data_IF_693571446412
#
_entry.id   IF_693571446412
#
_cell.length_a   1.000
_cell.length_b   1.000
_cell.length_c   1.000
_cell.angle_alpha   90.00
_cell.angle_beta   90.00
_cell.angle_gamma   90.00
#
_symmetry.space_group_name_H-M   'P 1'
#
loop_
_entity.id
_entity.type
_entity.pdbx_description
1 polymer ?
#
# COMPACT_ATOMS: atom_id res chain seq x y z
N UNK A 1 -59.29 -4.41 46.34
CA UNK A 1 -59.92 -4.31 45.04
C UNK A 1 -58.65 -5.06 43.65
N UNK A 2 -59.30 -5.98 43.27
CA UNK A 2 -60.25 -6.20 42.67
C UNK A 2 -60.34 -5.53 41.21
N UNK A 3 -60.02 -6.06 40.13
CA UNK A 3 -60.33 -8.01 39.48
C UNK A 3 -59.38 -7.00 37.89
N UNK A 4 -59.67 -8.24 37.35
CA UNK A 4 -59.56 -8.68 35.80
C UNK A 4 -58.59 -8.69 34.59
N UNK A 5 -57.85 -9.07 33.93
CA UNK A 5 -58.32 -10.74 33.27
C UNK A 5 -57.30 -11.09 32.35
N UNK A 6 -56.69 -11.81 32.18
CA UNK A 6 -56.03 -12.38 30.96
C UNK A 6 -56.55 -13.07 30.43
N UNK A 7 -55.98 -13.84 29.10
CA UNK A 7 -55.62 -14.26 28.04
C UNK A 7 -56.92 -14.70 27.19
N UNK A 8 -55.82 -15.49 25.73
CA UNK A 8 -56.62 -16.68 25.30
C UNK A 8 -56.11 -16.66 23.63
N UNK A 9 -55.33 -17.31 23.69
CA UNK A 9 -55.33 -19.02 22.39
C UNK A 9 -55.35 -18.16 20.88
N UNK A 10 -54.78 -19.06 20.06
CA UNK A 10 -53.95 -20.32 19.43
C UNK A 10 -53.24 -20.28 18.21
N UNK A 11 -52.27 -20.76 18.22
CA UNK A 11 -51.87 -22.49 17.57
C UNK A 11 -52.52 -22.75 16.15
N UNK A 12 -51.47 -22.51 15.42
CA UNK A 12 -51.54 -23.34 14.42
C UNK A 12 -52.31 -23.52 13.16
N UNK A 13 -52.40 -23.34 11.84
CA UNK A 13 -51.86 -24.51 10.91
C UNK A 13 -51.30 -23.94 9.10
N UNK A 14 -50.59 -24.73 8.89
CA UNK A 14 -50.20 -25.11 7.29
C UNK A 14 -50.84 -24.35 6.37
N UNK A 15 -49.81 -23.82 5.51
CA UNK A 15 -50.96 -24.48 3.96
C UNK A 15 -49.29 -23.80 2.89
N UNK A 16 -49.08 -24.89 2.18
CA UNK A 16 -48.24 -25.33 0.88
C UNK A 16 -48.31 -24.11 0.11
N UNK A 17 -46.35 -24.35 -0.76
CA UNK A 17 -46.06 -23.98 -1.66
C UNK A 17 -47.37 -23.87 -3.12
N UNK A 18 -46.74 -22.67 -3.81
CA UNK A 18 -46.02 -23.11 -5.18
C UNK A 18 -44.79 -22.53 -5.57
N UNK A 19 -44.11 -23.25 -6.26
CA UNK A 19 -43.05 -22.72 -6.70
C UNK A 19 -43.12 -21.77 -8.12
N UNK A 20 -42.19 -20.49 -7.81
CA UNK A 20 -41.54 -19.84 -9.27
C UNK A 20 -40.71 -19.42 -9.00
N UNK A 21 -39.25 -20.19 -9.80
CA UNK A 21 -38.14 -20.16 -9.42
C UNK A 21 -37.37 -19.09 -10.47
N UNK A 22 -36.93 -17.65 -10.26
CA UNK A 22 -35.92 -17.17 -11.31
C UNK A 22 -35.13 -16.66 -10.41
N UNK A 23 -33.96 -17.88 -9.94
CA UNK A 23 -32.90 -16.65 -9.56
C UNK A 23 -32.00 -17.32 -11.30
N UNK A 24 -31.27 -16.83 -12.00
CA UNK A 24 -30.56 -16.67 -12.99
C UNK A 24 -29.40 -17.20 -12.51
N UNK A 25 -28.95 -18.62 -12.04
CA UNK A 25 -27.77 -19.15 -12.20
C UNK A 25 -27.43 -19.36 -13.15
N UNK A 26 -26.78 -18.44 -14.16
CA UNK A 26 -25.75 -19.04 -15.15
C UNK A 26 -24.99 -20.19 -14.41
N UNK A 27 -25.92 -21.12 -15.16
CA UNK A 27 -25.42 -22.88 -15.14
C UNK A 27 -23.66 -22.92 -15.85
N UNK A 28 -22.63 -22.48 -14.67
CA UNK A 28 -21.27 -22.95 -15.05
C UNK A 28 -21.16 -24.18 -14.84
N UNK A 29 -21.74 -25.31 -16.20
CA UNK A 29 -21.58 -26.66 -16.19
C UNK A 29 -21.27 -26.78 -18.08
N UNK A 30 -19.78 -26.85 -18.54
CA UNK A 30 -19.66 -28.26 -19.53
C UNK A 30 -19.64 -27.29 -20.93
N UNK A 31 -18.89 -26.52 -21.23
CA UNK A 31 -17.72 -26.76 -22.50
C UNK A 31 -16.08 -27.45 -22.09
N UNK A 32 -16.43 -28.47 -21.96
CA UNK A 32 -14.85 -29.24 -22.15
C UNK A 32 -14.92 -29.43 -23.79
N UNK A 33 -14.36 -28.46 -24.26
CA UNK A 33 -13.37 -29.25 -25.94
C UNK A 33 -12.00 -28.75 -26.25
N UNK A 34 -11.45 -30.12 -26.34
CA UNK A 34 -10.12 -30.13 -26.96
C UNK A 34 -8.93 -28.95 -26.77
N UNK A 35 -8.12 -29.62 -25.90
CA UNK A 35 -7.04 -29.34 -25.39
C UNK A 35 -6.05 -28.68 -26.76
N UNK A 36 -6.10 -27.38 -26.67
CA UNK A 36 -5.31 -26.27 -27.44
C UNK A 36 -3.91 -26.39 -25.98
N UNK A 37 -2.89 -26.10 -26.21
CA UNK A 37 -2.16 -25.68 -25.04
C UNK A 37 -2.53 -24.10 -24.96
N UNK A 38 -2.77 -23.97 -23.40
CA UNK A 38 -2.83 -22.35 -22.75
C UNK A 38 -1.43 -22.20 -23.30
N UNK A 39 -1.38 -20.94 -24.36
CA UNK A 39 -0.20 -19.80 -24.17
C UNK A 39 -0.28 -18.69 -23.34
N UNK A 40 -0.55 -18.73 -22.22
CA UNK A 40 -0.05 -18.08 -21.10
C UNK A 40 -1.10 -17.33 -20.42
N UNK A 41 -1.38 -17.49 -19.56
CA UNK A 41 -2.66 -17.14 -18.37
C UNK A 41 -2.06 -15.67 -17.61
N UNK A 42 -2.04 -14.46 -17.60
CA UNK A 42 -1.98 -13.17 -17.27
C UNK A 42 -3.00 -12.74 -16.10
N UNK A 43 -2.46 -12.95 -14.83
CA UNK A 43 -3.64 -12.96 -13.86
C UNK A 43 -3.03 -11.44 -12.80
N UNK A 44 -3.48 -10.21 -13.31
CA UNK A 44 -3.53 -9.31 -12.55
C UNK A 44 -3.97 -9.13 -11.54
N UNK A 45 -3.42 -9.13 -10.35
CA UNK A 45 -3.82 -8.87 -8.78
C UNK A 45 -4.06 -7.16 -8.50
N UNK A 46 -5.80 -6.83 -9.20
CA UNK A 46 -5.74 -4.92 -8.66
C UNK A 46 -5.82 -4.67 -7.36
N UNK A 47 -6.32 -5.78 -6.18
CA UNK A 47 -6.39 -5.91 -5.30
C UNK A 47 -5.24 -4.72 -4.19
N UNK A 48 -3.90 -5.66 -4.18
CA UNK A 48 -2.90 -5.33 -3.82
C UNK A 48 -2.14 -4.16 -4.40
N UNK A 49 -2.48 -4.09 -5.76
CA UNK A 49 -1.77 -3.25 -6.05
C UNK A 49 -2.69 -1.55 -5.38
N UNK A 50 -3.45 -1.57 -5.90
CA UNK A 50 -4.21 -0.58 -5.41
C UNK A 50 -4.14 0.00 -3.56
N UNK A 51 -4.30 -1.38 -3.05
CA UNK A 51 -3.72 -0.70 -1.89
C UNK A 51 -2.06 -0.09 -1.52
N UNK A 52 -1.04 -0.78 -2.62
CA UNK A 52 0.64 -0.10 -2.63
C UNK A 52 0.18 1.20 -2.78
N UNK A 53 -0.45 1.70 -4.16
CA UNK A 53 -1.12 3.07 -4.77
C UNK A 53 -1.27 3.87 -3.46
N UNK A 54 -1.97 3.78 -2.57
CA UNK A 54 -2.91 4.52 -1.77
C UNK A 54 -1.50 4.58 -0.50
N UNK A 55 -0.67 3.93 -0.13
CA UNK A 55 0.46 4.22 0.79
C UNK A 55 1.12 5.24 0.30
N UNK A 56 1.99 4.73 -1.61
CA UNK A 56 2.82 5.66 -2.28
C UNK A 56 2.00 6.97 -2.10
N UNK A 57 0.72 7.17 -2.34
CA UNK A 57 -0.50 8.12 -2.71
C UNK A 57 -0.07 9.28 -0.88
N UNK A 58 0.00 8.37 -0.18
CA UNK A 58 0.13 9.34 1.44
C UNK A 58 1.23 9.66 1.82
N UNK A 59 2.25 8.79 1.16
CA UNK A 59 4.02 9.25 1.26
C UNK A 59 4.14 10.22 0.82
N UNK A 60 3.86 10.60 -0.39
CA UNK A 60 3.97 11.03 -1.50
C UNK A 60 3.18 12.85 -0.98
N UNK A 61 2.28 13.02 -0.48
CA UNK A 61 1.00 14.13 0.12
C UNK A 61 2.25 14.34 1.68
N UNK A 62 2.77 13.65 2.26
CA UNK A 62 3.47 13.54 3.71
C UNK A 62 4.86 14.22 2.85
N UNK A 63 5.06 14.09 1.90
CA UNK A 63 7.01 14.82 1.53
C UNK A 63 6.47 16.20 1.14
N UNK A 64 5.53 16.13 0.15
CA UNK A 64 5.46 17.50 -0.47
C UNK A 64 5.03 18.53 0.42
N UNK A 65 4.24 18.13 1.53
CA UNK A 65 3.94 18.81 2.73
C UNK A 65 4.81 19.22 3.79
N UNK A 66 5.60 18.23 4.20
CA UNK A 66 6.88 18.81 5.05
C UNK A 66 8.28 19.41 3.69
N UNK A 67 7.91 19.57 2.62
CA UNK A 67 8.81 19.99 1.64
C UNK A 67 8.48 21.93 1.58
N UNK A 68 7.42 21.67 1.81
CA UNK A 68 6.84 23.16 2.07
C UNK A 68 6.87 23.62 2.99
N UNK A 69 6.89 23.15 4.59
CA UNK A 69 6.75 23.47 5.80
C UNK A 69 8.63 24.00 5.99
N UNK A 70 9.10 22.89 5.42
CA UNK A 70 10.81 22.76 5.51
C UNK A 70 11.32 24.10 5.07
N UNK A 71 12.45 24.71 5.96
CA UNK A 71 12.98 25.86 5.30
C UNK A 71 14.13 25.62 5.03
N UNK A 72 14.99 24.26 4.80
CA UNK A 72 16.16 24.08 4.25
C UNK A 72 16.25 23.14 3.45
N UNK A 73 16.34 23.47 2.20
CA UNK A 73 16.24 22.67 0.53
C UNK A 73 17.14 21.62 0.68
N UNK A 74 17.63 21.49 1.81
CA UNK A 74 18.52 19.78 1.80
C UNK A 74 18.13 19.25 2.52
N UNK A 75 17.15 19.48 2.95
CA UNK A 75 16.52 18.65 4.20
C UNK A 75 15.06 17.95 3.26
N UNK A 76 14.95 18.83 1.84
CA UNK A 76 14.18 18.01 1.26
C UNK A 76 14.01 16.70 0.59
N UNK A 77 12.86 15.73 0.20
CA UNK A 77 12.43 15.12 0.02
C UNK A 77 12.13 14.35 -0.92
N UNK A 78 12.62 13.55 -1.81
CA UNK A 78 12.14 13.27 -3.36
C UNK A 78 12.82 11.96 -3.60
N UNK A 79 11.77 11.45 -4.30
CA UNK A 79 11.40 10.08 -4.51
C UNK A 79 11.26 9.71 -5.89
N UNK A 80 12.18 9.07 -6.70
CA UNK A 80 12.81 8.31 -7.77
C UNK A 80 12.22 6.80 -7.97
N UNK A 81 12.29 6.81 -9.22
CA UNK A 81 12.25 5.33 -9.86
C UNK A 81 13.26 4.80 -10.27
N UNK A 82 14.15 4.13 -9.33
CA UNK A 82 15.47 3.79 -9.97
C UNK A 82 15.94 2.29 -10.39
N UNK A 83 16.87 1.74 -11.03
CA UNK A 83 17.25 0.63 -10.93
C UNK A 83 18.91 0.61 -10.33
N UNK A 84 18.82 -0.47 -9.37
CA UNK A 84 20.21 -0.37 -8.62
C UNK A 84 21.14 -1.30 -9.72
N UNK A 85 22.29 -0.23 -9.82
CA UNK A 85 23.43 -1.18 -10.65
C UNK A 85 23.61 -3.04 -10.46
N UNK A 86 23.21 -3.02 -11.68
CA UNK A 86 23.50 -4.64 -11.81
C UNK A 86 22.20 -5.39 -11.54
N UNK A 87 20.76 -4.47 -11.13
CA UNK A 87 19.72 -5.44 -10.92
C UNK A 87 18.53 -5.54 -11.89
N UNK A 88 18.55 -4.82 -12.86
CA UNK A 88 17.97 -3.90 -13.54
C UNK A 88 16.51 -3.89 -13.23
N UNK A 89 16.33 -3.92 -11.93
CA UNK A 89 14.44 -4.04 -11.08
C UNK A 89 14.77 -2.47 -10.91
N UNK A 90 13.29 -2.36 -11.27
CA UNK A 90 12.93 -0.46 -10.98
C UNK A 90 12.11 -0.57 -9.21
N UNK A 91 13.00 0.46 -8.53
CA UNK A 91 12.28 0.21 -7.10
C UNK A 91 12.04 1.59 -7.15
N UNK A 92 11.28 2.01 -5.66
CA UNK A 92 11.09 3.33 -5.75
C UNK A 92 11.61 4.12 -4.51
N UNK A 93 12.50 4.54 -4.82
CA UNK A 93 14.00 5.54 -3.54
C UNK A 93 13.29 7.02 -3.35
N UNK A 94 13.18 6.77 -2.10
CA UNK A 94 13.21 8.34 -1.51
C UNK A 94 14.70 9.20 -0.84
N UNK A 95 14.96 9.93 -1.59
CA UNK A 95 16.52 10.42 -0.38
C UNK A 95 15.99 11.68 -0.41
N UNK A 96 16.74 12.04 0.63
CA UNK A 96 17.03 13.63 0.56
C UNK A 96 17.61 14.42 -0.36
N UNK A 97 17.55 15.67 -0.67
CA UNK A 97 18.12 16.33 -1.52
C UNK A 97 20.16 16.62 -1.01
N UNK A 98 20.16 16.72 0.03
CA UNK A 98 21.46 16.57 0.35
C UNK A 98 22.20 15.54 0.15
N UNK A 99 21.44 14.71 0.11
CA UNK A 99 22.03 12.96 -0.34
C UNK A 99 22.38 13.07 -1.70
N UNK A 100 21.22 13.42 -2.38
CA UNK A 100 21.26 13.19 -3.73
C UNK A 100 22.21 14.30 -4.29
N UNK A 101 22.10 15.78 -4.26
CA UNK A 101 24.02 16.36 -4.38
C UNK A 101 25.02 15.75 -4.23
N UNK A 102 24.98 14.75 -2.77
CA UNK A 102 26.58 14.48 -2.63
C UNK A 102 26.75 12.93 -3.42
N UNK A 103 25.24 12.66 -3.73
CA UNK A 103 25.57 11.53 -4.91
C UNK A 103 25.96 12.22 -6.17
N UNK A 104 25.54 13.27 -7.01
CA UNK A 104 26.23 13.71 -7.78
C UNK A 104 27.58 14.30 -7.71
N UNK A 105 27.59 14.79 -6.81
CA UNK A 105 29.35 15.41 -6.54
C UNK A 105 30.36 14.13 -6.35
N UNK A 106 29.74 13.30 -6.20
CA UNK A 106 30.73 11.63 -6.05
C UNK A 106 30.88 11.21 -7.33
N UNK A 107 29.56 11.17 -8.16
CA UNK A 107 29.75 10.70 -9.86
C UNK A 107 30.38 11.55 -10.60
N UNK A 108 30.65 12.90 -10.30
CA UNK A 108 31.36 14.35 -10.84
C UNK A 108 32.46 13.73 -11.24
N UNK A 109 33.04 13.58 -9.44
CA UNK A 109 34.30 13.29 -9.03
C UNK A 109 34.97 12.01 -9.73
N UNK A 110 34.41 11.15 -10.09
CA UNK A 110 34.59 9.54 -10.61
C UNK A 110 34.93 10.20 -11.41
N UNK A 111 34.05 10.76 -12.89
CA UNK A 111 34.07 10.47 -14.12
C UNK A 111 35.27 11.79 -14.46
N UNK A 112 35.34 12.64 -13.77
CA UNK A 112 36.05 13.82 -13.92
C UNK A 112 37.89 13.69 -13.52
N UNK A 113 37.94 12.81 -12.52
CA UNK A 113 39.51 12.19 -12.31
C UNK A 113 39.95 13.03 -11.13
N UNK A 114 39.31 14.11 -10.35
CA UNK A 114 39.39 14.55 -9.39
C UNK A 114 39.32 14.25 -8.15
N UNK A 115 39.72 14.87 -7.17
CA UNK A 115 39.76 14.03 -5.59
C UNK A 115 38.66 14.23 -5.14
N UNK A 116 38.11 12.53 -4.40
CA UNK A 116 37.14 12.59 -3.82
C UNK A 116 36.27 12.81 -3.09
N UNK A 117 35.34 13.46 -3.57
CA UNK A 117 34.42 14.04 -1.98
C UNK A 117 33.69 13.34 -1.27
N UNK A 118 33.95 13.71 0.51
CA UNK A 118 33.08 12.79 1.07
C UNK A 118 32.23 11.97 0.77
N UNK A 119 32.08 11.01 1.39
CA UNK A 119 31.05 9.91 0.23
C UNK A 119 29.29 10.09 1.04
N UNK A 120 28.88 10.18 0.05
CA UNK A 120 27.27 10.81 0.55
C UNK A 120 26.44 10.01 1.45
N UNK A 121 26.80 9.00 1.92
CA UNK A 121 26.39 8.59 3.33
C UNK A 121 27.18 9.58 4.38
N UNK A 122 28.19 9.30 4.58
CA UNK A 122 28.78 10.38 5.62
C UNK A 122 28.08 11.87 5.53
N UNK A 123 27.97 12.31 4.46
CA UNK A 123 27.34 13.65 4.25
C UNK A 123 26.07 13.76 4.80
N UNK A 124 25.37 12.58 4.52
CA UNK A 124 23.54 12.98 5.51
C UNK A 124 24.13 12.36 6.42
N UNK A 125 24.66 11.29 6.89
CA UNK A 125 24.92 10.87 8.75
C UNK A 125 25.13 12.48 9.34
N UNK A 126 26.71 13.02 8.72
CA UNK A 126 26.73 14.73 9.72
C UNK A 126 25.43 15.22 9.87
N UNK A 127 24.69 15.24 9.06
CA UNK A 127 23.15 16.15 9.71
C UNK A 127 22.54 15.41 9.80
N UNK A 128 22.38 14.34 10.43
CA UNK A 128 21.04 13.44 10.42
C UNK A 128 20.31 13.90 12.13
N UNK A 129 21.02 14.32 12.61
CA UNK A 129 20.40 14.98 14.15
C UNK A 129 19.38 15.94 13.56
N UNK A 130 20.04 17.16 12.94
CA UNK A 130 19.42 18.44 12.37
C UNK A 130 17.86 17.66 11.51
N UNK A 131 18.21 16.73 10.65
CA UNK A 131 17.05 16.61 10.14
C UNK A 131 16.06 15.58 10.64
N UNK A 132 16.69 14.91 12.04
CA UNK A 132 15.80 14.00 12.67
C UNK A 132 15.16 15.60 13.97
N UNK A 133 15.65 16.39 14.01
CA UNK A 133 14.62 17.40 14.88
C UNK A 133 14.12 18.13 14.64
N UNK A 134 14.57 18.46 12.88
CA UNK A 134 13.33 19.35 12.19
C UNK A 134 11.96 18.36 11.91
N UNK A 135 12.66 17.71 11.21
CA UNK A 135 10.88 16.29 10.91
C UNK A 135 10.24 16.00 12.28
N UNK A 136 10.99 15.95 13.06
CA UNK A 136 9.83 16.06 14.44
C UNK A 136 9.33 17.10 14.70
N UNK A 137 9.76 18.17 14.88
CA UNK A 137 9.12 19.50 15.43
C UNK A 137 8.08 19.92 14.37
N UNK A 138 8.17 19.73 12.96
CA UNK A 138 7.28 19.60 11.68
C UNK A 138 6.04 19.12 12.04
N UNK A 139 6.23 17.67 12.52
CA UNK A 139 5.00 16.23 12.66
C UNK A 139 4.45 16.87 13.94
N UNK A 140 5.43 17.24 15.06
CA UNK A 140 4.54 17.74 16.10
C UNK A 140 3.81 19.33 16.29
N UNK A 141 3.74 20.12 15.27
CA UNK A 141 3.67 21.58 15.16
C UNK A 141 2.14 21.31 14.20
N UNK A 142 2.33 20.43 13.38
CA UNK A 142 1.28 20.17 11.82
C UNK A 142 0.66 18.70 12.39
N UNK A 143 -0.88 18.58 12.73
CA UNK A 143 -1.84 17.75 12.49
C UNK A 143 -1.70 17.04 11.40
N UNK A 144 -2.00 17.71 10.19
CA UNK A 144 -1.99 16.89 9.23
C UNK A 144 -0.84 16.23 8.35
N UNK A 145 0.07 16.78 9.07
CA UNK A 145 1.77 15.56 8.75
C UNK A 145 1.33 14.44 9.48
N UNK A 146 0.40 14.57 11.13
CA UNK A 146 0.54 13.06 11.34
C UNK A 146 -0.86 12.27 10.68
N UNK A 147 -1.55 12.78 10.20
CA UNK A 147 -2.78 12.53 9.83
C UNK A 147 -2.44 11.36 8.75
N UNK A 148 -1.91 12.41 7.75
CA UNK A 148 -1.10 11.28 6.53
C UNK A 148 -0.24 10.45 6.77
N UNK A 149 0.71 10.29 7.70
CA UNK A 149 1.51 9.03 8.75
C UNK A 149 0.51 8.15 9.00
N UNK A 150 -0.62 8.70 9.37
CA UNK A 150 -1.46 7.51 9.87
C UNK A 150 -2.20 7.02 8.73
N UNK A 151 -2.65 7.55 7.73
CA UNK A 151 -3.54 7.02 6.31
C UNK A 151 -1.85 5.80 6.08
N UNK A 152 -1.31 6.76 5.82
CA UNK A 152 0.09 5.39 4.94
C UNK A 152 0.04 3.94 5.90
N UNK A 153 -0.25 4.13 7.27
CA UNK A 153 -0.15 3.05 8.15
C UNK A 153 -0.99 1.94 8.32
N UNK A 154 -2.58 2.68 7.78
CA UNK A 154 -3.81 2.33 7.62
C UNK A 154 -3.46 1.27 6.31
N UNK A 155 -2.96 2.00 4.48
CA UNK A 155 -2.63 1.15 3.82
C UNK A 155 -1.69 -0.12 4.33
N UNK A 156 -0.77 0.22 4.56
CA UNK A 156 0.15 -1.08 4.90
C UNK A 156 -0.38 -2.20 5.93
N UNK A 157 -1.29 -1.57 7.07
CA UNK A 157 -2.52 -2.67 7.68
C UNK A 157 -2.86 -3.64 6.37
N UNK A 158 -3.86 -2.76 5.74
CA UNK A 158 -4.85 -3.25 4.76
C UNK A 158 -3.51 -4.48 3.86
N UNK A 159 -2.65 -3.84 3.72
CA UNK A 159 -1.58 -4.97 2.49
C UNK A 159 -1.11 -6.06 3.10
N UNK A 160 -0.77 -5.94 4.34
CA UNK A 160 -0.26 -7.39 5.38
C UNK A 160 -1.51 -7.88 5.45
N UNK A 161 -2.69 -7.48 6.13
CA UNK A 161 -3.84 -8.42 5.99
C UNK A 161 -4.30 -9.23 4.61
N UNK A 162 -4.22 -8.50 3.45
CA UNK A 162 -4.63 -8.65 2.46
C UNK A 162 -3.77 -10.31 2.32
N UNK A 163 -2.02 -9.84 2.03
CA UNK A 163 -0.96 -10.73 2.06
C UNK A 163 -1.46 -12.34 2.74
N UNK A 164 -1.62 -12.04 4.22
CA UNK A 164 -1.87 -12.69 4.95
C UNK A 164 -3.13 -13.85 4.88
N UNK A 165 -4.32 -12.77 4.28
CA UNK A 165 -5.53 -13.77 3.79
C UNK A 165 -5.04 -14.75 2.60
N UNK A 166 -4.21 -14.09 1.49
CA UNK A 166 -3.66 -14.85 0.40
C UNK A 166 -2.81 -16.02 0.27
N UNK A 167 -2.24 -16.07 1.92
CA UNK A 167 -1.34 -17.14 2.21
C UNK A 167 -2.02 -18.22 2.73
N UNK A 168 -3.23 -17.92 3.22
CA UNK A 168 -4.08 -18.72 4.05
C UNK A 168 -5.20 -19.30 2.73
N UNK A 169 -5.54 -19.38 2.08
CA UNK A 169 -6.49 -19.57 1.62
C UNK A 169 -5.74 -21.19 0.81
N UNK A 170 -6.37 -22.30 0.95
CA UNK A 170 -5.23 -23.20 0.26
C UNK A 170 -5.60 -23.49 -1.33
N UNK A 171 -4.77 -23.75 -2.48
CA UNK A 171 -5.38 -23.47 -3.57
C UNK A 171 -5.60 -24.31 -4.03
N UNK A 172 -6.86 -23.55 -4.76
CA UNK A 172 -8.18 -24.71 -5.59
C UNK A 172 -7.33 -25.54 -6.49
N UNK A 173 -6.63 -25.52 -6.83
CA UNK A 173 -5.97 -26.83 -7.63
C UNK A 173 -5.34 -27.91 -6.86
N UNK A 174 -5.11 -27.53 -5.79
CA UNK A 174 -4.70 -29.03 -4.57
C UNK A 174 -5.68 -29.40 -3.57
N UNK A 175 -7.06 -29.07 -4.07
CA UNK A 175 -8.21 -29.70 -3.30
C UNK A 175 -8.91 -30.96 -4.26
N UNK A 176 -8.68 -32.03 -3.78
CA UNK A 176 -9.15 -33.39 -4.50
C UNK A 176 -10.06 -33.20 -4.83
#
# INVERSE_FOLDING_TARGET
>A
MLLSVAPVLAGAQMAEQPADGRINVISLTKVVSKSEPLDELQIVGKKLYRIRMGAIDAEDKFYALYNDLNRDDDFDIHCKVEAPTGTLLKVRICRLALYEKALEEEARAYLSGVDAPPPAQLVALSRLNEYRDNALSLINANPQLRDLIREREAFEKKYWAARKWAARQPDPTLLP
#
